data_IF_738357852893
#
_entry.id   IF_738357852893
#
_cell.length_a   1.000
_cell.length_b   1.000
_cell.length_c   1.000
_cell.angle_alpha   90.00
_cell.angle_beta   90.00
_cell.angle_gamma   90.00
#
_symmetry.space_group_name_H-M   'P 1'
#
loop_
_entity.id
_entity.type
_entity.pdbx_description
1 polymer ?
#
# COMPACT_ATOMS: atom_id res chain seq x y z
N UNK A 1 0.74 -16.67 -6.45
CA UNK A 1 2.00 -16.88 -5.77
C UNK A 1 2.16 -15.53 -5.21
N UNK A 2 2.37 -14.25 -6.41
CA UNK A 2 2.92 -13.10 -6.33
C UNK A 2 2.00 -11.85 -5.00
N UNK A 3 0.55 -12.64 -5.10
CA UNK A 3 -0.17 -11.58 -3.82
C UNK A 3 0.11 -11.64 -2.64
N UNK A 4 0.13 -13.44 -2.21
CA UNK A 4 0.67 -13.74 -1.08
C UNK A 4 2.47 -13.77 -0.94
N UNK A 5 3.16 -13.26 -1.64
CA UNK A 5 4.65 -12.70 -1.13
C UNK A 5 4.44 -11.70 -1.04
N UNK A 6 3.47 -10.85 -1.54
CA UNK A 6 3.52 -9.41 -1.47
C UNK A 6 2.63 -9.24 -0.12
N UNK A 7 1.98 -10.04 0.70
CA UNK A 7 1.00 -9.78 1.68
C UNK A 7 2.40 -10.33 2.62
N UNK A 8 2.79 -11.19 2.77
CA UNK A 8 4.01 -11.82 3.80
C UNK A 8 5.37 -10.38 3.64
N UNK A 9 5.26 -10.05 2.97
CA UNK A 9 6.15 -8.73 2.47
C UNK A 9 5.93 -7.69 3.59
N UNK A 10 4.59 -7.45 3.44
CA UNK A 10 3.78 -6.16 3.74
C UNK A 10 3.45 -6.42 5.48
N UNK A 11 3.24 -7.35 5.81
CA UNK A 11 2.82 -7.14 7.70
C UNK A 11 3.62 -6.80 8.40
N UNK A 12 3.13 -5.83 9.09
CA UNK A 12 4.24 -5.07 10.30
C UNK A 12 2.78 -5.00 11.10
N UNK A 13 3.40 -5.38 12.63
CA UNK A 13 2.59 -4.44 13.60
C UNK A 13 1.37 -4.18 14.37
N UNK A 14 0.90 -4.33 15.52
CA UNK A 14 -0.42 -3.70 16.38
C UNK A 14 -0.88 -2.23 15.34
N UNK A 15 0.16 -1.82 15.41
CA UNK A 15 0.24 -0.20 15.63
C UNK A 15 -0.28 0.31 13.96
N UNK A 16 0.14 -0.66 12.85
CA UNK A 16 -0.24 -0.49 11.35
C UNK A 16 -2.15 -0.65 11.39
N UNK A 17 -2.57 -1.83 12.50
CA UNK A 17 -3.78 -2.11 11.90
C UNK A 17 -4.73 -0.99 12.68
N UNK A 18 -4.47 0.09 13.70
CA UNK A 18 -5.00 1.34 13.72
C UNK A 18 -5.07 2.33 12.87
N UNK A 19 -4.42 2.59 11.80
CA UNK A 19 -4.21 3.31 10.92
C UNK A 19 -4.79 3.42 9.68
N UNK A 20 -4.36 2.18 9.12
CA UNK A 20 -4.48 1.16 7.99
C UNK A 20 -5.74 0.46 8.36
N UNK A 21 -6.44 1.27 6.91
CA UNK A 21 -7.67 0.35 6.72
C UNK A 21 -7.45 -0.41 5.69
N UNK A 22 -6.58 -0.14 4.83
CA UNK A 22 -6.59 -1.66 3.23
C UNK A 22 -5.60 -0.93 2.16
N UNK A 23 -4.52 -1.80 1.70
CA UNK A 23 -3.33 -1.89 0.97
C UNK A 23 -4.10 -2.51 -0.48
N UNK A 24 -3.25 -1.83 -1.50
CA UNK A 24 -3.76 -2.75 -2.69
C UNK A 24 -2.30 -2.33 -3.52
N UNK A 25 -1.93 -3.20 -4.03
CA UNK A 25 -1.47 -3.40 -5.54
C UNK A 25 -1.99 -2.90 -6.43
N UNK A 26 -1.68 -1.95 -7.62
CA UNK A 26 -1.62 -1.67 -8.58
C UNK A 26 -1.67 -1.39 -10.27
N UNK A 27 -1.24 -1.29 -11.31
CA UNK A 27 -0.66 -0.72 -11.60
C UNK A 27 0.21 -1.81 -12.96
N UNK A 28 1.40 -1.90 -13.28
CA UNK A 28 1.78 -2.51 -14.72
C UNK A 28 2.41 -4.17 -13.83
N UNK A 29 2.50 -4.00 -12.52
CA UNK A 29 3.14 -4.64 -12.02
C UNK A 29 2.71 -6.02 -11.58
N UNK A 30 1.43 -6.08 -11.64
CA UNK A 30 0.12 -6.77 -11.04
C UNK A 30 -0.19 -7.87 -12.62
N UNK A 31 0.34 -7.06 -14.01
CA UNK A 31 0.25 -8.28 -15.01
C UNK A 31 1.77 -8.89 -15.08
N UNK A 32 2.62 -8.19 -14.87
CA UNK A 32 4.12 -9.36 -15.30
C UNK A 32 5.17 -8.79 -14.17
N UNK A 33 5.89 -10.07 -14.22
CA UNK A 33 7.15 -9.47 -13.12
C UNK A 33 8.03 -8.43 -13.68
N UNK A 34 7.99 -8.42 -14.98
CA UNK A 34 9.20 -7.59 -15.36
C UNK A 34 8.27 -5.95 -15.66
N UNK A 35 7.78 -5.56 -15.36
CA UNK A 35 7.48 -4.43 -14.65
C UNK A 35 8.43 -3.58 -13.96
N UNK A 36 8.29 -2.36 -14.21
CA UNK A 36 9.99 -1.18 -14.30
C UNK A 36 9.89 -0.99 -12.57
N UNK A 37 8.17 -0.68 -12.03
CA UNK A 37 8.24 -0.17 -10.33
C UNK A 37 6.77 -1.08 -10.23
N UNK A 38 6.65 -0.72 -8.90
CA UNK A 38 5.81 -1.27 -8.26
C UNK A 38 4.38 -0.09 -7.64
N UNK A 39 3.42 0.07 -7.92
CA UNK A 39 2.27 0.77 -7.43
C UNK A 39 1.51 0.20 -6.28
N UNK A 40 1.42 1.07 -5.40
CA UNK A 40 1.06 0.96 -4.15
C UNK A 40 -0.30 1.67 -3.68
N UNK A 41 -1.29 1.49 -3.53
CA UNK A 41 -2.22 2.41 -2.97
C UNK A 41 -2.86 2.04 -1.36
N UNK A 42 -2.71 2.88 -0.34
CA UNK A 42 -2.72 2.70 0.82
C UNK A 42 -3.91 3.35 1.37
N UNK A 43 -4.88 3.07 1.07
CA UNK A 43 -6.22 3.51 2.25
C UNK A 43 -5.99 3.74 3.93
N UNK A 44 -6.39 4.68 4.70
CA UNK A 44 -5.88 4.79 5.88
C UNK A 44 -7.19 5.55 6.62
N UNK A 45 -7.47 5.45 8.02
CA UNK A 45 -7.98 5.92 8.98
C UNK A 45 -8.42 7.30 8.82
N UNK A 46 -8.84 8.57 8.49
CA UNK A 46 -8.61 9.90 8.61
C UNK A 46 -8.35 10.16 10.00
N UNK A 47 -9.60 10.08 11.01
CA UNK A 47 -9.44 10.31 12.44
C UNK A 47 -8.45 10.20 13.24
N UNK A 48 -7.73 8.66 13.42
CA UNK A 48 -6.73 7.68 13.95
C UNK A 48 -5.52 8.53 13.28
N UNK A 49 -5.02 8.91 11.80
CA UNK A 49 -4.36 9.49 11.46
C UNK A 49 -3.88 11.04 11.57
N UNK A 50 -4.54 11.69 11.92
CA UNK A 50 -4.67 13.24 12.69
C UNK A 50 -3.54 13.71 13.15
N UNK A 51 -3.25 12.20 14.30
CA UNK A 51 -2.46 12.84 15.89
C UNK A 51 -1.18 11.64 15.03
N UNK A 52 -0.66 11.13 14.11
CA UNK A 52 0.11 9.93 13.75
C UNK A 52 0.27 9.93 12.24
N UNK A 53 0.60 11.45 11.67
CA UNK A 53 0.90 11.15 10.24
C UNK A 53 2.49 10.81 10.38
N UNK A 54 3.18 10.24 11.12
CA UNK A 54 4.73 9.88 11.30
C UNK A 54 4.64 8.39 11.13
N UNK A 55 3.26 8.05 12.22
CA UNK A 55 3.19 6.67 11.41
C UNK A 55 3.03 6.12 10.36
N UNK A 56 2.11 7.04 9.39
CA UNK A 56 1.81 6.61 8.27
C UNK A 56 3.11 6.97 7.59
N UNK A 57 4.14 7.50 7.31
CA UNK A 57 5.42 7.68 7.02
C UNK A 57 5.93 6.59 7.27
N UNK A 58 6.09 5.84 8.34
CA UNK A 58 7.39 5.05 8.79
C UNK A 58 6.38 3.72 8.39
N UNK A 59 5.34 3.90 8.42
CA UNK A 59 4.53 2.31 7.92
C UNK A 59 4.83 2.02 5.85
N UNK A 60 5.00 3.34 5.57
CA UNK A 60 5.19 3.68 3.95
C UNK A 60 6.71 3.15 3.69
N UNK A 61 7.52 3.94 4.50
CA UNK A 61 9.45 3.79 4.67
C UNK A 61 9.14 1.94 4.98
N UNK A 62 8.62 1.48 5.86
CA UNK A 62 8.96 0.13 6.37
C UNK A 62 8.40 -0.47 4.84
N UNK A 63 7.23 -0.53 4.47
CA UNK A 63 6.98 -1.32 3.10
C UNK A 63 7.69 -1.24 1.87
N UNK A 64 7.97 0.42 1.68
CA UNK A 64 9.32 0.45 0.82
C UNK A 64 10.43 -0.33 0.88
N UNK A 65 10.99 -0.29 2.28
CA UNK A 65 12.01 -0.76 2.14
C UNK A 65 12.05 -2.32 1.75
N UNK A 66 11.01 -3.27 2.80
CA UNK A 66 11.06 -4.64 2.61
C UNK A 66 10.93 -5.12 1.05
N UNK A 67 9.89 -3.91 -0.12
CA UNK A 67 9.69 -4.71 -1.09
C UNK A 67 10.74 -4.01 -2.39
N UNK A 68 11.73 -3.21 -2.09
CA UNK A 68 12.66 -2.63 -2.48
C UNK A 68 13.96 -3.62 -2.41
N UNK A 69 13.76 -4.42 -1.02
CA UNK A 69 14.67 -5.16 -0.84
C UNK A 69 14.75 -6.71 -1.23
N UNK A 70 13.26 -6.68 -1.63
CA UNK A 70 13.18 -8.33 -2.68
C UNK A 70 13.03 -7.82 -3.86
N UNK A 71 12.61 -6.52 -4.55
CA UNK A 71 12.31 -6.60 -5.65
C UNK A 71 13.29 -5.64 -6.61
N UNK A 72 13.93 -5.01 -5.76
CA UNK A 72 15.28 -4.18 -6.43
C UNK A 72 14.60 -3.53 -7.12
N UNK A 73 13.02 -2.91 -7.25
CA UNK A 73 13.06 -1.71 -8.64
C UNK A 73 11.98 -0.95 -7.34
N UNK A 74 11.53 0.45 -8.13
CA UNK A 74 11.05 1.40 -7.77
C UNK A 74 9.48 1.15 -7.18
N UNK A 75 9.13 1.87 -6.32
CA UNK A 75 8.00 1.79 -5.32
C UNK A 75 7.74 3.17 -4.85
N UNK A 76 5.97 3.21 -5.80
CA UNK A 76 5.30 4.09 -5.76
C UNK A 76 3.80 4.23 -5.25
N UNK A 77 3.40 5.08 -4.00
CA UNK A 77 2.73 5.09 -3.12
C UNK A 77 1.89 5.74 -3.30
N UNK A 78 0.71 5.96 -3.41
CA UNK A 78 -0.81 6.75 -3.58
C UNK A 78 -1.32 6.68 -2.12
N UNK A 79 -1.15 7.66 -1.26
CA UNK A 79 -2.33 7.75 -0.17
C UNK A 79 -3.51 8.49 0.19
N UNK A 80 -4.44 7.72 0.43
CA UNK A 80 -6.00 8.09 0.58
C UNK A 80 -6.42 8.08 1.63
N UNK A 81 -6.95 8.79 2.35
CA UNK A 81 -7.74 8.24 3.81
C UNK A 81 -9.09 7.67 3.01
N UNK A 82 -10.29 7.35 3.98
CA UNK A 82 -11.41 6.47 3.94
C UNK A 82 -12.17 7.54 3.20
N UNK A 83 -12.12 9.27 3.98
CA UNK A 83 -12.92 10.33 3.19
C UNK A 83 -12.84 10.50 2.22
N UNK A 84 -11.49 10.51 1.39
CA UNK A 84 -10.98 11.01 -0.09
C UNK A 84 -11.46 9.60 -0.59
N UNK A 85 -11.29 8.72 -0.04
CA UNK A 85 -11.86 7.24 -0.58
C UNK A 85 -13.75 7.16 -1.83
N UNK A 86 -14.25 7.94 -0.45
CA UNK A 86 -15.64 8.38 -0.87
C UNK A 86 -15.96 9.33 -1.76
N UNK A 87 -14.75 10.15 -2.26
CA UNK A 87 -15.13 11.33 -3.16
C UNK A 87 -14.53 11.00 -4.62
N UNK A 88 -13.69 9.81 -4.86
CA UNK A 88 -13.11 9.36 -6.14
C UNK A 88 -13.06 8.13 -6.38
N UNK A 89 -14.09 8.66 -7.75
CA UNK A 89 -14.24 6.99 -8.59
C UNK A 89 -12.88 6.11 -8.86
N UNK A 90 -12.38 5.51 -8.17
CA UNK A 90 -11.44 4.51 -8.67
C UNK A 90 -12.06 3.85 -9.72
N UNK A 91 -11.60 3.61 -11.08
CA UNK A 91 -11.63 2.68 -11.79
C UNK A 91 -11.71 1.62 -11.63
N UNK A 92 -12.40 0.45 -11.25
CA UNK A 92 -12.09 -1.24 -10.67
C UNK A 92 -11.34 -1.95 -12.17
N UNK A 93 -10.23 -1.07 -12.35
CA UNK A 93 -8.93 -1.22 -13.13
C UNK A 93 -8.19 -2.49 -12.39
N UNK A 94 -7.85 -3.63 -12.29
CA UNK A 94 -7.99 -4.89 -11.51
C UNK A 94 -7.11 -4.25 -10.18
N UNK A 95 -7.20 -3.76 -9.08
CA UNK A 95 -6.78 -4.04 -7.88
C UNK A 95 -6.15 -5.37 -7.36
N UNK A 96 -5.27 -5.29 -6.91
CA UNK A 96 -4.99 -6.75 -5.72
C UNK A 96 -4.77 -6.21 -4.36
N UNK A 97 -6.11 -6.74 -3.43
CA UNK A 97 -6.09 -6.43 -1.65
C UNK A 97 -5.29 -7.49 -1.52
N UNK A 98 -4.21 -6.27 -0.50
CA UNK A 98 -2.93 -6.47 0.03
C UNK A 98 -2.99 -7.02 1.71
N UNK A 99 -3.92 -6.07 2.10
CA UNK A 99 -4.19 -5.58 3.86
C UNK A 99 -5.41 -5.16 3.65
#
# INVERSE_FOLDING_TARGET
MLKQMMKETIFSTEEANKILHSIYLFGSFIKTASANDIDILIIYHYFECLNEMKALYNIKEQIGNRLYGTFKIPIHFITLSTDELECICIPQQKFIKLY
#
